data_IF_606804893022
#
_entry.id   IF_606804893022
#
_cell.length_a   1.000
_cell.length_b   1.000
_cell.length_c   1.000
_cell.angle_alpha   90.00
_cell.angle_beta   90.00
_cell.angle_gamma   90.00
#
_symmetry.space_group_name_H-M   'P 1'
#
loop_
_entity.id
_entity.type
_entity.pdbx_description
1 polymer ?
#
# COMPACT_ATOMS: atom_id res chain seq x y z
N UNK A 1 32.55 -11.24 -9.93
CA UNK A 1 32.44 -10.28 -8.94
C UNK A 1 30.75 -10.22 -9.06
N UNK A 2 30.50 -9.67 -8.27
CA UNK A 2 29.27 -9.37 -7.22
C UNK A 2 28.06 -8.49 -8.49
N UNK A 3 27.09 -9.38 -8.70
CA UNK A 3 25.86 -8.48 -9.55
C UNK A 3 26.08 -6.82 -9.36
N UNK A 4 25.81 -6.26 -8.20
CA UNK A 4 25.85 -4.90 -7.91
C UNK A 4 26.97 -4.33 -8.70
N UNK A 5 28.02 -4.99 -8.46
CA UNK A 5 29.19 -4.36 -8.45
C UNK A 5 29.37 -3.91 -10.29
N UNK A 6 28.69 -5.17 -10.88
CA UNK A 6 28.83 -4.66 -12.36
C UNK A 6 27.94 -3.73 -12.81
N UNK A 7 26.86 -3.28 -12.00
CA UNK A 7 26.16 -2.02 -12.48
C UNK A 7 26.90 -0.67 -12.29
N UNK A 8 27.73 -0.64 -11.19
CA UNK A 8 28.44 0.17 -10.66
C UNK A 8 29.41 0.64 -11.70
N UNK A 9 29.97 -0.53 -12.31
CA UNK A 9 31.54 -0.49 -13.68
C UNK A 9 30.52 -0.18 -14.60
N UNK A 10 29.46 -0.31 -15.28
CA UNK A 10 28.46 -0.39 -15.83
C UNK A 10 28.45 1.59 -16.22
N UNK A 11 28.15 2.19 -14.84
CA UNK A 11 27.37 3.49 -14.79
C UNK A 11 29.04 4.31 -14.44
N UNK A 12 29.96 3.44 -14.53
CA UNK A 12 31.76 4.33 -14.30
C UNK A 12 31.64 4.59 -15.96
N UNK A 13 31.51 3.46 -16.70
CA UNK A 13 31.83 3.49 -18.14
C UNK A 13 31.02 4.15 -18.99
N UNK A 14 29.84 4.59 -18.80
CA UNK A 14 28.98 5.37 -18.85
C UNK A 14 29.41 6.91 -18.69
N UNK A 15 29.53 7.17 -17.75
CA UNK A 15 29.81 8.83 -17.16
C UNK A 15 31.36 8.91 -17.86
N UNK A 16 32.48 7.85 -17.93
CA UNK A 16 33.69 8.48 -18.83
C UNK A 16 33.40 8.12 -20.00
N UNK A 17 32.54 7.93 -20.79
CA UNK A 17 32.34 7.89 -22.16
C UNK A 17 31.33 8.97 -22.82
N UNK A 18 31.17 10.26 -21.50
CA UNK A 18 30.27 11.09 -22.08
C UNK A 18 31.18 12.23 -21.66
N UNK A 19 31.74 13.34 -22.86
CA UNK A 19 32.53 14.08 -22.90
C UNK A 19 32.17 15.14 -22.23
N UNK A 20 30.75 15.13 -21.34
CA UNK A 20 30.79 16.88 -20.53
C UNK A 20 30.88 16.15 -19.11
N UNK A 21 31.62 14.73 -19.28
CA UNK A 21 31.68 14.46 -17.77
C UNK A 21 33.40 14.58 -17.70
N UNK A 22 33.87 15.33 -16.97
CA UNK A 22 35.36 15.58 -16.44
C UNK A 22 36.12 15.16 -16.06
N UNK A 23 35.56 13.17 -15.51
CA UNK A 23 37.24 12.61 -14.85
C UNK A 23 36.96 11.05 -15.75
N UNK A 24 37.80 11.07 -16.78
CA UNK A 24 38.78 9.67 -17.32
C UNK A 24 38.81 8.77 -16.41
N UNK A 25 38.76 8.71 -15.10
CA UNK A 25 39.65 7.57 -14.28
C UNK A 25 38.22 7.79 -13.04
N UNK A 26 37.81 6.65 -13.67
CA UNK A 26 35.80 6.35 -12.67
C UNK A 26 36.17 4.77 -12.89
N UNK A 27 35.66 4.28 -11.80
CA UNK A 27 35.59 2.78 -11.79
C UNK A 27 34.42 2.22 -10.93
N UNK A 28 33.82 1.26 -10.92
CA UNK A 28 32.77 1.05 -10.00
C UNK A 28 32.78 1.26 -8.68
N UNK A 29 34.02 1.02 -8.04
CA UNK A 29 34.30 0.49 -6.48
C UNK A 29 34.08 2.58 -5.90
N UNK A 30 35.10 3.20 -6.99
CA UNK A 30 35.00 5.03 -6.87
C UNK A 30 33.57 5.43 -7.27
N UNK A 31 32.94 5.02 -8.04
CA UNK A 31 31.39 5.77 -8.35
C UNK A 31 30.67 5.13 -7.16
N UNK A 32 31.15 4.12 -6.51
CA UNK A 32 29.74 3.90 -5.36
C UNK A 32 30.41 4.53 -4.38
N UNK A 33 31.61 4.48 -3.69
CA UNK A 33 31.88 5.35 -2.67
C UNK A 33 31.63 6.58 -2.90
N UNK A 34 31.82 7.45 -3.89
CA UNK A 34 31.06 8.92 -4.24
C UNK A 34 29.91 8.89 -3.73
N UNK A 35 29.21 8.29 -4.62
CA UNK A 35 27.62 8.36 -4.54
C UNK A 35 26.95 7.92 -2.84
N UNK A 36 27.79 7.49 -2.32
CA UNK A 36 27.45 7.02 -0.79
C UNK A 36 27.62 8.20 -0.29
N UNK A 37 29.32 8.89 0.07
CA UNK A 37 29.22 9.63 0.43
C UNK A 37 28.43 11.13 0.04
N UNK A 38 28.18 11.05 -1.23
CA UNK A 38 27.44 12.35 -1.68
C UNK A 38 25.90 11.92 -0.90
N UNK A 39 25.09 10.83 -1.13
CA UNK A 39 23.61 10.64 -0.08
C UNK A 39 24.14 11.09 0.64
N UNK A 40 24.97 10.54 1.71
CA UNK A 40 25.50 11.04 3.20
C UNK A 40 25.62 12.30 3.85
N UNK A 41 26.39 13.16 3.07
CA UNK A 41 26.52 15.00 3.12
C UNK A 41 25.14 15.34 2.78
N UNK A 42 24.34 14.73 2.18
CA UNK A 42 22.96 15.61 1.70
C UNK A 42 22.47 15.52 2.54
N UNK A 43 21.81 14.28 3.85
CA UNK A 43 20.97 13.88 4.36
C UNK A 43 21.45 14.58 5.73
N UNK A 44 23.05 14.97 6.21
CA UNK A 44 23.69 15.72 6.90
C UNK A 44 22.84 16.98 6.93
N UNK A 45 23.25 17.62 5.56
CA UNK A 45 22.66 18.95 5.01
C UNK A 45 21.20 19.42 5.48
N UNK A 46 20.49 18.75 5.06
CA UNK A 46 19.33 18.71 5.36
C UNK A 46 18.71 18.77 6.65
N UNK A 47 19.51 17.62 7.36
CA UNK A 47 19.29 17.48 8.89
C UNK A 47 19.65 18.59 9.80
N UNK A 48 20.60 19.44 9.17
CA UNK A 48 20.83 20.86 10.08
C UNK A 48 20.12 21.76 9.15
N UNK A 49 19.60 21.85 8.33
CA UNK A 49 18.74 22.75 8.17
C UNK A 49 17.20 22.63 8.51
N UNK A 50 16.86 21.31 8.56
CA UNK A 50 15.33 21.32 9.96
C UNK A 50 15.90 21.71 11.03
N UNK A 51 16.71 21.65 11.55
CA UNK A 51 17.42 22.78 12.80
C UNK A 51 17.01 23.71 12.72
N UNK A 52 17.46 24.60 11.53
CA UNK A 52 18.03 25.88 11.75
C UNK A 52 16.55 26.40 10.84
N UNK A 53 15.61 25.79 10.73
CA UNK A 53 14.09 25.88 9.81
C UNK A 53 13.80 27.53 10.59
N UNK A 54 13.81 28.55 9.54
CA UNK A 54 13.75 29.71 9.60
C UNK A 54 14.45 30.75 8.27
N UNK A 55 15.52 30.35 8.36
CA UNK A 55 16.20 30.78 7.12
C UNK A 55 15.72 30.46 5.59
N UNK A 56 15.37 31.65 4.90
CA UNK A 56 15.22 30.73 3.01
C UNK A 56 16.45 30.51 2.57
N UNK A 57 16.51 29.33 2.31
CA UNK A 57 17.43 28.47 1.78
C UNK A 57 17.03 28.38 0.34
N UNK A 58 17.90 28.60 -0.91
CA UNK A 58 18.01 28.30 -2.15
C UNK A 58 18.14 26.70 -2.61
N UNK A 59 16.60 26.32 -3.00
CA UNK A 59 16.69 24.75 -3.38
C UNK A 59 17.19 24.71 -4.95
N UNK A 60 18.40 24.18 -4.86
CA UNK A 60 19.00 23.96 -6.30
C UNK A 60 18.27 22.50 -6.93
N UNK A 61 18.62 22.66 -8.39
CA UNK A 61 18.07 21.96 -8.92
C UNK A 61 18.75 20.47 -8.45
N UNK A 62 20.47 20.10 -8.41
CA UNK A 62 21.08 19.25 -7.56
C UNK A 62 20.71 18.85 -6.35
N UNK A 63 20.04 19.80 -5.64
CA UNK A 63 19.45 19.14 -4.24
C UNK A 63 18.59 18.62 -4.40
N UNK A 64 17.16 19.13 -5.49
CA UNK A 64 16.27 18.16 -5.65
C UNK A 64 16.51 16.68 -6.64
N UNK A 65 17.29 16.63 -7.11
CA UNK A 65 17.96 15.75 -8.09
C UNK A 65 18.54 14.79 -6.84
N UNK A 66 19.66 15.00 -5.74
CA UNK A 66 19.70 14.09 -4.24
C UNK A 66 18.73 14.04 -3.94
N UNK A 67 17.81 14.43 -3.37
CA UNK A 67 16.39 13.85 -2.95
C UNK A 67 15.81 13.31 -3.43
N UNK A 68 15.48 13.01 -4.49
CA UNK A 68 14.61 11.98 -5.48
C UNK A 68 15.23 10.61 -5.34
N UNK A 69 17.01 10.44 -5.60
CA UNK A 69 17.14 9.55 -5.43
C UNK A 69 17.40 9.12 -3.71
N UNK A 70 17.71 10.14 -2.67
CA UNK A 70 17.62 9.34 -1.62
C UNK A 70 16.13 8.25 -1.54
N UNK A 71 15.23 9.29 -2.22
CA UNK A 71 13.65 8.71 -2.00
C UNK A 71 13.29 7.16 -2.76
N UNK A 72 14.68 7.22 -3.82
CA UNK A 72 14.06 6.02 -4.28
C UNK A 72 14.81 4.94 -3.50
N UNK A 73 16.43 5.18 -3.06
CA UNK A 73 16.68 4.28 -2.62
C UNK A 73 15.94 3.53 -1.49
N UNK A 74 15.56 4.68 -0.20
CA UNK A 74 14.48 4.10 0.61
C UNK A 74 13.37 3.82 0.40
N UNK A 75 12.79 3.61 -0.78
CA UNK A 75 11.69 2.76 -1.47
C UNK A 75 12.05 1.69 -2.06
N UNK A 76 13.23 1.40 -2.18
CA UNK A 76 14.12 0.35 -2.56
C UNK A 76 14.07 -0.76 -1.35
N UNK A 77 14.97 0.15 -0.58
CA UNK A 77 15.05 -0.50 0.71
C UNK A 77 13.59 -0.81 1.41
N UNK A 78 12.90 -0.37 1.21
CA UNK A 78 10.98 -0.49 2.18
C UNK A 78 10.53 -2.03 1.16
N UNK A 79 11.04 -1.94 0.48
CA UNK A 79 10.20 -3.14 -0.64
C UNK A 79 10.69 -4.47 -0.52
N UNK A 80 12.20 -4.51 -0.15
CA UNK A 80 12.93 -5.21 0.14
C UNK A 80 12.64 -6.06 0.99
N UNK A 81 12.22 -5.32 2.29
CA UNK A 81 12.22 -5.48 3.31
C UNK A 81 10.43 -5.87 3.44
N UNK A 82 9.37 -5.28 2.58
CA UNK A 82 8.30 -5.88 2.63
C UNK A 82 7.97 -7.48 1.74
N UNK A 83 9.16 -7.48 0.80
CA UNK A 83 9.12 -8.88 -0.21
C UNK A 83 9.72 -9.66 1.35
N UNK A 84 10.78 -9.58 2.45
CA UNK A 84 10.86 -10.48 3.00
C UNK A 84 9.63 -10.59 3.87
N UNK A 85 9.37 -9.86 4.77
CA UNK A 85 8.15 -9.67 5.53
C UNK A 85 7.15 -10.81 4.67
N UNK A 86 6.76 -10.82 3.36
CA UNK A 86 5.83 -11.51 2.89
C UNK A 86 5.95 -12.87 2.81
N UNK A 87 7.39 -13.18 2.45
CA UNK A 87 8.02 -14.84 2.13
C UNK A 87 7.99 -15.07 3.81
N UNK A 88 8.28 -14.44 4.49
CA UNK A 88 8.18 -14.66 6.57
C UNK A 88 6.68 -15.31 6.86
N UNK A 89 6.08 -14.13 6.49
CA UNK A 89 4.28 -14.71 6.84
C UNK A 89 3.97 -15.61 5.74
N UNK A 90 4.29 -16.02 4.96
CA UNK A 90 3.71 -17.20 4.09
C UNK A 90 4.46 -17.98 4.56
N UNK A 91 5.38 -18.24 5.00
CA UNK A 91 6.27 -19.86 5.81
C UNK A 91 5.38 -20.29 6.73
N UNK A 92 5.36 -18.80 7.83
CA UNK A 92 4.83 -19.05 9.04
C UNK A 92 2.83 -19.73 8.40
N UNK A 93 2.91 -19.04 7.44
CA UNK A 93 1.21 -20.06 7.23
C UNK A 93 1.24 -21.36 6.86
N UNK A 94 2.78 -21.98 5.99
CA UNK A 94 2.63 -23.32 5.71
C UNK A 94 2.97 -23.83 6.72
N UNK A 95 3.80 -23.61 7.81
CA UNK A 95 4.01 -23.80 9.10
C UNK A 95 2.70 -24.26 9.96
N UNK A 96 2.36 -23.32 10.36
CA UNK A 96 1.06 -23.43 11.06
C UNK A 96 -0.22 -24.51 9.98
N UNK A 97 -0.29 -24.42 8.60
CA UNK A 97 -1.41 -25.26 7.96
C UNK A 97 -0.64 -27.00 8.43
N UNK A 98 0.67 -26.86 8.15
CA UNK A 98 1.67 -28.32 8.89
C UNK A 98 0.83 -28.89 10.39
N UNK A 99 1.21 -27.77 11.08
CA UNK A 99 0.85 -28.32 12.36
C UNK A 99 -0.49 -29.23 12.50
N UNK A 100 -1.64 -28.46 12.10
CA UNK A 100 -3.04 -28.54 11.88
C UNK A 100 -3.50 -29.79 11.35
N UNK A 101 -2.54 -29.71 10.37
CA UNK A 101 -3.02 -30.92 9.72
C UNK A 101 -2.47 -32.32 10.50
N UNK A 102 -1.15 -32.13 10.86
CA UNK A 102 -0.42 -33.38 12.15
C UNK A 102 -1.70 -33.55 12.96
N UNK A 103 -2.10 -32.31 13.96
CA UNK A 103 -2.67 -32.57 15.22
C UNK A 103 -4.27 -33.16 14.42
N UNK A 104 -4.97 -33.10 13.46
CA UNK A 104 -5.99 -33.78 12.89
C UNK A 104 -5.53 -35.36 12.38
N UNK A 105 -4.55 -35.32 12.05
CA UNK A 105 -3.89 -36.92 12.07
C UNK A 105 -4.11 -37.81 12.98
N UNK A 106 -3.27 -37.02 14.04
CA UNK A 106 -3.02 -37.65 15.10
C UNK A 106 -4.50 -37.79 15.89
N UNK A 107 -5.21 -37.00 16.19
CA UNK A 107 -6.52 -36.95 16.70
C UNK A 107 -7.45 -38.21 16.24
N UNK A 108 -7.40 -38.32 14.85
CA UNK A 108 -7.94 -39.36 13.79
C UNK A 108 -7.51 -40.81 13.98
N UNK A 109 -5.83 -40.81 14.68
CA UNK A 109 -5.79 -42.17 14.77
C UNK A 109 -5.88 -42.68 16.09
N UNK A 110 -5.68 -42.03 17.15
CA UNK A 110 -6.37 -41.87 18.59
C UNK A 110 -7.95 -42.28 18.26
N UNK A 111 -8.83 -41.24 17.65
CA UNK A 111 -10.11 -41.90 17.42
C UNK A 111 -10.44 -43.08 16.87
N UNK A 112 -9.58 -43.58 16.17
CA UNK A 112 -9.42 -45.20 15.87
C UNK A 112 -8.76 -46.11 16.74
N UNK A 113 -7.85 -46.06 17.42
CA UNK A 113 -7.52 -47.21 18.22
C UNK A 113 -9.10 -47.02 19.88
N UNK A 114 -9.07 -45.96 19.76
CA UNK A 114 -10.29 -45.98 20.84
C UNK A 114 -11.34 -46.36 20.36
N UNK A 115 -11.83 -46.51 19.61
CA UNK A 115 -13.09 -47.45 18.62
C UNK A 115 -12.93 -48.66 18.47
N UNK A 116 -11.44 -49.38 18.53
CA UNK A 116 -10.84 -50.74 18.71
C UNK A 116 -11.14 -51.18 19.88
N UNK A 117 -11.42 -50.74 20.84
CA UNK A 117 -11.76 -51.08 22.63
C UNK A 117 -12.89 -50.85 22.70
N UNK A 118 -14.20 -50.66 21.81
CA UNK A 118 -15.31 -50.51 22.40
C UNK A 118 -15.99 -51.48 21.43
N UNK A 119 -15.92 -52.83 21.25
CA UNK A 119 -16.77 -53.96 20.83
C UNK A 119 -18.16 -53.13 20.12
N UNK A 120 -18.56 -52.31 20.09
CA UNK A 120 -19.91 -51.74 19.53
C UNK A 120 -20.00 -51.57 18.01
N UNK A 121 -20.51 -51.64 16.75
CA UNK A 121 -20.14 -50.69 15.75
C UNK A 121 -21.23 -49.86 15.56
N UNK A 122 -21.47 -48.37 15.75
CA UNK A 122 -21.96 -47.36 15.81
C UNK A 122 -22.91 -47.53 14.23
N UNK A 123 -24.26 -47.80 14.05
CA UNK A 123 -25.24 -47.95 13.10
C UNK A 123 -24.97 -46.85 12.04
N UNK A 124 -24.03 -47.29 11.18
CA UNK A 124 -23.18 -46.45 10.25
C UNK A 124 -25.03 -45.76 9.44
N UNK A 125 -25.83 -45.81 9.54
CA UNK A 125 -26.89 -44.84 9.27
C UNK A 125 -27.14 -43.76 9.97
N UNK A 126 -26.49 -43.76 11.36
CA UNK A 126 -26.95 -42.56 11.68
C UNK A 126 -25.69 -41.53 11.72
N UNK A 127 -24.74 -41.79 11.77
CA UNK A 127 -23.53 -41.34 11.22
C UNK A 127 -23.67 -40.38 9.75
N UNK A 128 -24.09 -41.43 8.58
CA UNK A 128 -24.80 -40.71 7.71
C UNK A 128 -26.06 -39.78 7.29
N UNK A 129 -26.47 -39.73 8.11
CA UNK A 129 -27.91 -39.08 8.73
C UNK A 129 -27.43 -37.34 9.18
N UNK A 130 -26.62 -37.87 10.08
CA UNK A 130 -25.61 -36.40 10.86
C UNK A 130 -24.97 -35.74 9.77
N UNK A 131 -24.07 -36.34 8.97
CA UNK A 131 -23.59 -35.82 7.49
C UNK A 131 -23.94 -34.88 6.96
N UNK A 132 -25.16 -35.64 6.45
CA UNK A 132 -26.27 -35.03 5.60
C UNK A 132 -26.50 -33.87 5.72
N UNK A 133 -27.37 -33.72 7.51
CA UNK A 133 -27.56 -32.73 8.42
C UNK A 133 -26.41 -31.40 8.11
N UNK A 134 -25.65 -31.82 8.54
CA UNK A 134 -24.21 -30.91 8.36
C UNK A 134 -24.02 -29.94 7.15
N UNK A 135 -23.68 -30.69 5.94
CA UNK A 135 -23.85 -30.56 4.76
C UNK A 135 -25.14 -29.82 4.23
N UNK A 136 -25.90 -30.19 4.46
CA UNK A 136 -27.68 -28.68 4.62
C UNK A 136 -27.52 -27.59 5.20
N UNK A 137 -27.14 -27.70 6.42
CA UNK A 137 -27.02 -26.39 7.48
C UNK A 137 -25.54 -25.50 6.95
N UNK A 138 -24.42 -26.35 6.54
CA UNK A 138 -23.22 -25.41 5.92
C UNK A 138 -23.99 -25.06 4.56
N UNK A 139 -24.71 -25.49 3.60
CA UNK A 139 -25.32 -25.09 2.35
C UNK A 139 -26.33 -24.03 2.99
N UNK A 140 -26.86 -23.79 3.65
CA UNK A 140 -28.04 -23.00 3.86
C UNK A 140 -27.02 -21.80 4.59
N UNK A 141 -26.34 -22.04 5.19
CA UNK A 141 -25.13 -20.71 5.94
C UNK A 141 -24.83 -20.18 4.22
N UNK A 142 -24.19 -20.84 3.86
CA UNK A 142 -23.64 -20.30 2.87
C UNK A 142 -24.43 -19.29 1.38
N UNK A 143 -25.79 -19.78 1.67
CA UNK A 143 -26.73 -19.28 0.92
C UNK A 143 -27.48 -18.28 1.51
N UNK A 144 -27.30 -17.94 3.01
CA UNK A 144 -27.44 -16.93 3.92
C UNK A 144 -26.54 -15.51 3.71
N UNK A 145 -25.19 -16.22 3.49
CA UNK A 145 -24.25 -15.02 3.28
C UNK A 145 -24.31 -14.31 1.83
N UNK A 146 -24.32 -15.02 0.72
CA UNK A 146 -24.20 -14.98 -0.48
C UNK A 146 -25.94 -14.02 -0.62
N UNK A 147 -26.91 -14.17 0.30
CA UNK A 147 -28.03 -13.07 -0.13
C UNK A 147 -27.45 -11.75 1.08
N UNK A 148 -27.35 -11.81 1.98
CA UNK A 148 -26.47 -10.99 2.79
C UNK A 148 -25.86 -10.19 2.23
N UNK A 149 -24.21 -10.55 1.36
CA UNK A 149 -23.76 -9.71 0.58
C UNK A 149 -24.12 -8.87 -0.58
N UNK A 150 -24.84 -10.02 -1.31
CA UNK A 150 -25.88 -9.09 -2.49
C UNK A 150 -26.37 -7.44 -2.01
N UNK A 151 -27.10 -7.75 -0.70
CA UNK A 151 -27.92 -6.99 -0.26
C UNK A 151 -27.33 -5.55 0.49
N UNK A 152 -26.01 -5.81 1.04
CA UNK A 152 -24.95 -4.74 1.05
C UNK A 152 -24.57 -4.17 0.31
N UNK A 153 -24.06 -5.14 -1.09
CA UNK A 153 -23.94 -4.22 -2.47
C UNK A 153 -25.18 -3.54 -2.62
N UNK A 154 -26.34 -3.96 -2.74
CA UNK A 154 -27.48 -3.02 -2.79
C UNK A 154 -27.88 -1.33 -2.37
N UNK A 155 -27.19 -1.93 -1.38
CA UNK A 155 -27.04 -0.60 0.19
C UNK A 155 -26.25 0.06 -0.15
N UNK A 156 -24.86 -0.39 -0.81
CA UNK A 156 -24.09 0.59 -0.89
C UNK A 156 -24.17 1.24 -2.20
N UNK A 157 -24.90 0.40 -2.95
CA UNK A 157 -25.15 1.43 -4.53
C UNK A 157 -26.31 2.52 -4.14
N UNK A 158 -26.77 2.24 -3.16
CA UNK A 158 -28.02 3.02 -2.68
C UNK A 158 -27.08 4.71 -2.37
N UNK A 159 -26.27 4.24 -1.27
CA UNK A 159 -25.76 4.95 -0.54
C UNK A 159 -24.80 6.45 -1.39
N UNK A 160 -23.91 5.38 -2.26
CA UNK A 160 -23.01 6.11 -3.07
C UNK A 160 -23.68 7.30 -4.18
N UNK A 161 -25.16 6.46 -5.23
CA UNK A 161 -26.31 7.63 -5.66
C UNK A 161 -26.58 8.52 -4.76
N UNK A 162 -26.90 8.39 -3.28
CA UNK A 162 -27.71 9.75 -2.50
C UNK A 162 -26.22 10.35 -2.14
N UNK A 163 -25.17 10.05 -2.12
CA UNK A 163 -23.97 10.41 -2.13
C UNK A 163 -23.56 11.56 -2.73
N UNK A 164 -23.75 11.25 -4.43
CA UNK A 164 -23.30 11.84 -5.38
C UNK A 164 -24.38 12.65 -5.30
N UNK A 165 -25.51 12.71 -4.88
CA UNK A 165 -26.94 13.50 -5.15
C UNK A 165 -26.53 14.78 -3.79
N UNK A 166 -25.92 14.46 -2.78
CA UNK A 166 -26.04 15.50 -2.32
C UNK A 166 -23.94 16.37 -2.40
N UNK A 167 -23.40 15.54 -3.19
CA UNK A 167 -22.30 16.59 -3.77
C UNK A 167 -22.80 17.60 -5.04
N UNK A 168 -23.37 16.49 -5.79
CA UNK A 168 -24.11 17.46 -6.80
C UNK A 168 -24.68 18.80 -6.27
N UNK A 169 -25.37 18.67 -5.24
CA UNK A 169 -26.74 19.30 -4.33
C UNK A 169 -25.28 20.73 -3.81
N UNK A 170 -24.20 20.24 -3.30
CA UNK A 170 -23.51 21.06 -2.56
C UNK A 170 -22.37 22.16 -3.66
N UNK A 171 -22.30 21.61 -4.25
CA UNK A 171 -21.54 22.60 -5.51
C UNK A 171 -21.91 23.32 -6.53
N UNK A 172 -23.73 22.78 -6.58
CA UNK A 172 -24.42 23.84 -6.89
C UNK A 172 -24.75 24.81 -6.35
N UNK A 173 -24.78 24.64 -4.68
CA UNK A 173 -25.31 25.71 -3.65
C UNK A 173 -23.85 26.58 -3.85
N UNK A 174 -22.55 25.95 -3.37
CA UNK A 174 -21.07 26.82 -3.46
C UNK A 174 -21.32 27.55 -4.97
N UNK A 175 -21.42 27.17 -6.01
CA UNK A 175 -21.16 28.19 -7.07
C UNK A 175 -22.48 28.81 -7.39
N UNK A 176 -23.73 28.90 -6.75
CA UNK A 176 -24.60 29.98 -7.17
C UNK A 176 -24.15 30.87 -5.57
N UNK A 177 -23.50 30.53 -4.72
CA UNK A 177 -22.89 31.28 -3.60
C UNK A 177 -22.06 32.26 -4.15
N UNK A 178 -20.77 32.01 -5.15
CA UNK A 178 -19.79 32.48 -5.69
C UNK A 178 -20.41 33.94 -6.81
N UNK A 179 -21.21 32.95 -7.67
CA UNK A 179 -22.24 33.98 -8.23
C UNK A 179 -22.94 35.14 -7.91
N UNK A 180 -23.82 35.04 -6.91
CA UNK A 180 -24.04 35.95 -5.88
C UNK A 180 -23.64 36.78 -4.90
N UNK A 181 -21.82 36.69 -4.52
CA UNK A 181 -20.90 37.48 -4.16
C UNK A 181 -20.40 38.18 -5.51
N UNK A 182 -20.50 37.45 -6.56
CA UNK A 182 -19.62 38.48 -7.93
C UNK A 182 -20.89 39.82 -8.05
N UNK A 183 -21.88 38.99 -8.17
CA UNK A 183 -23.19 40.16 -8.54
C UNK A 183 -23.20 41.17 -7.18
N UNK A 184 -23.08 40.78 -6.49
CA UNK A 184 -22.95 42.07 -5.05
C UNK A 184 -21.91 42.74 -4.96
N UNK A 185 -20.16 42.13 -5.56
CA UNK A 185 -19.41 43.39 -5.52
C UNK A 185 -19.73 44.00 -7.30
N UNK A 186 -20.38 43.39 -8.29
CA UNK A 186 -20.45 44.24 -9.56
C UNK A 186 -21.26 45.56 -9.46
N UNK A 187 -22.66 45.30 -8.20
CA UNK A 187 -23.17 46.10 -8.11
C UNK A 187 -22.73 46.95 -6.87
N UNK A 188 -21.65 46.72 -6.32
CA UNK A 188 -21.35 47.69 -4.96
C UNK A 188 -19.97 48.69 -6.50
N UNK A 189 -19.63 48.25 -7.05
CA UNK A 189 -18.59 49.03 -8.10
C UNK A 189 -19.80 50.09 -8.98
N UNK A 190 -21.07 49.52 -9.18
CA UNK A 190 -21.50 50.14 -10.21
C UNK A 190 -22.46 51.64 -9.00
N UNK A 191 -22.79 51.14 -8.12
CA UNK A 191 -23.26 52.25 -7.33
C UNK A 191 -22.03 53.01 -6.52
N UNK A 192 -20.92 52.63 -6.56
CA UNK A 192 -19.78 53.52 -6.44
C UNK A 192 -19.55 54.90 -7.66
N UNK A 193 -19.68 54.01 -8.66
CA UNK A 193 -19.73 55.05 -10.18
C UNK A 193 -20.45 56.27 -10.00
N UNK A 194 -21.77 55.44 -9.42
CA UNK A 194 -22.86 56.63 -9.52
C UNK A 194 -23.07 57.69 -8.47
N UNK A 195 -22.48 57.22 -7.25
CA UNK A 195 -22.76 58.16 -6.22
C UNK A 195 -21.64 59.28 -6.19
N UNK A 196 -20.67 59.09 -7.18
CA UNK A 196 -19.48 59.61 -7.86
C UNK A 196 -19.55 61.30 -8.52
N UNK A 197 -21.01 61.18 -8.83
CA UNK A 197 -21.11 62.22 -10.00
C UNK A 197 -22.33 62.98 -9.42
#
# INVERSE_FOLDING_TARGET
>A
MGQVMLHWDSLAATLVASPAFPRSKLNGKNAQSRMNQLVQTHQETMKEAELLSGVSEDVTERGQLIDELVELIDDAKQEQECKKQQEQKKRERDEAASLVARRVAMERLEQSSAADEDGSPPKKHVRLAQLTMAMMEMKERDIAARKEERAEERLDRARERAEDRLEQARLRAEENERMVKLLDVFTQRMMATMHSK
#
